data_IF_715902258428
#
_entry.id   IF_715902258428
#
_cell.length_a   1.000
_cell.length_b   1.000
_cell.length_c   1.000
_cell.angle_alpha   90.00
_cell.angle_beta   90.00
_cell.angle_gamma   90.00
#
_symmetry.space_group_name_H-M   'P 1'
#
loop_
_entity.id
_entity.type
_entity.pdbx_description
1 polymer ?
#
# COMPACT_ATOMS: atom_id res chain seq x y z
N UNK A 1 -6.94 16.06 2.50
CA UNK A 1 -6.00 15.01 2.13
C UNK A 1 -4.83 16.19 2.78
N UNK A 2 -3.70 15.75 3.35
CA UNK A 2 -3.00 16.25 3.96
C UNK A 2 -1.11 15.38 3.86
N UNK A 3 -1.31 14.05 4.25
CA UNK A 3 -0.17 13.11 3.23
C UNK A 3 -0.61 12.09 2.69
N UNK A 4 0.17 11.67 1.53
CA UNK A 4 -0.15 10.53 0.77
C UNK A 4 1.36 9.76 0.60
N UNK A 5 1.54 8.81 1.37
CA UNK A 5 2.79 7.88 1.56
C UNK A 5 2.57 6.61 0.20
N UNK A 6 3.81 7.08 -1.16
CA UNK A 6 3.73 5.94 -1.62
C UNK A 6 4.70 5.08 -1.86
N UNK A 7 4.45 3.64 -1.85
CA UNK A 7 5.20 2.60 -1.14
C UNK A 7 5.64 1.89 -2.56
N UNK A 8 6.66 2.09 -3.61
CA UNK A 8 6.76 0.75 -4.30
C UNK A 8 7.10 -0.50 -3.56
N UNK A 9 6.39 -1.35 -4.20
CA UNK A 9 6.72 -3.12 -4.30
C UNK A 9 6.99 -3.79 -5.05
N UNK A 10 7.66 -5.05 -4.90
CA UNK A 10 8.18 -6.20 -5.83
C UNK A 10 8.62 -7.40 -4.96
N UNK A 11 7.22 -8.55 -5.20
CA UNK A 11 7.25 -9.56 -4.25
C UNK A 11 7.12 -9.38 -2.51
N UNK A 12 6.48 -8.56 -1.94
CA UNK A 12 6.74 -7.95 -0.71
C UNK A 12 5.24 -8.50 -0.22
N UNK A 13 4.26 -9.87 -0.47
CA UNK A 13 2.86 -9.83 0.23
C UNK A 13 2.77 -10.23 1.65
N UNK A 14 4.12 -10.07 2.24
CA UNK A 14 4.24 -10.82 3.61
C UNK A 14 4.54 -9.78 4.22
N UNK A 15 4.96 -8.64 4.39
CA UNK A 15 5.89 -7.60 4.82
C UNK A 15 5.31 -6.25 4.53
N UNK A 16 4.20 -5.71 3.69
CA UNK A 16 2.94 -5.06 3.59
C UNK A 16 2.20 -4.85 4.25
N UNK A 17 1.72 -6.17 5.08
CA UNK A 17 0.61 -5.58 5.65
C UNK A 17 0.66 -5.25 6.86
N UNK A 18 1.94 -5.53 7.56
CA UNK A 18 2.26 -5.17 8.67
C UNK A 18 3.08 -3.56 8.63
N UNK A 19 3.93 -3.62 7.51
CA UNK A 19 4.00 -2.02 7.29
C UNK A 19 2.75 -1.09 7.21
N UNK A 20 1.69 -0.89 6.59
CA UNK A 20 0.51 -0.29 6.66
C UNK A 20 0.20 -0.02 7.67
N UNK A 21 0.30 -1.30 9.32
CA UNK A 21 -0.29 -1.51 9.95
C UNK A 21 0.49 -0.07 11.19
N UNK A 22 2.05 -0.21 10.69
CA UNK A 22 2.44 0.57 11.31
C UNK A 22 2.26 1.83 11.04
N UNK A 23 2.24 2.26 9.47
CA UNK A 23 2.02 3.62 9.24
C UNK A 23 0.55 4.20 9.89
N UNK A 24 -0.54 3.15 9.81
CA UNK A 24 -1.53 3.59 10.13
C UNK A 24 -1.59 4.04 12.14
N UNK A 25 -0.59 3.52 12.70
CA UNK A 25 -0.09 3.37 13.84
C UNK A 25 0.53 4.60 14.05
N UNK A 26 1.16 4.85 13.32
CA UNK A 26 2.24 6.26 13.21
C UNK A 26 1.21 7.48 12.94
N UNK A 27 0.46 7.42 12.31
CA UNK A 27 -0.38 9.02 11.55
C UNK A 27 -1.33 8.85 12.75
N UNK A 28 -2.45 7.97 13.53
CA UNK A 28 -3.15 8.06 14.24
C UNK A 28 -2.49 8.63 15.39
N UNK A 29 -3.74 9.70 15.99
CA UNK A 29 -3.36 10.88 16.63
C UNK A 29 -2.61 12.33 16.31
N UNK A 30 -2.35 12.15 14.71
CA UNK A 30 -1.72 13.19 14.19
C UNK A 30 -3.02 14.40 13.34
N UNK A 31 -4.09 14.33 13.68
CA UNK A 31 -5.10 14.77 12.91
C UNK A 31 -4.91 15.33 11.65
N UNK A 32 -4.29 14.37 10.97
CA UNK A 32 -4.38 14.66 9.56
C UNK A 32 -5.01 13.30 8.92
N UNK A 33 -5.53 13.74 7.52
CA UNK A 33 -5.94 12.49 6.47
C UNK A 33 -4.39 12.42 5.60
N UNK A 34 -4.87 10.89 6.37
CA UNK A 34 -3.67 10.61 4.79
C UNK A 34 -3.95 9.07 4.05
N UNK A 35 -3.30 8.52 3.34
CA UNK A 35 -3.60 7.94 2.62
C UNK A 35 -1.71 6.75 1.94
N UNK A 36 -2.13 5.26 1.73
CA UNK A 36 -1.37 4.85 1.45
C UNK A 36 -1.29 4.10 0.32
N UNK A 37 -0.76 4.25 -0.67
CA UNK A 37 -0.66 3.97 -2.19
C UNK A 37 0.44 3.12 -2.19
N UNK A 38 0.27 1.70 -2.71
CA UNK A 38 1.23 0.47 -3.02
C UNK A 38 1.74 0.64 -4.50
N UNK A 39 2.44 0.76 -4.98
CA UNK A 39 2.79 0.84 -6.31
C UNK A 39 3.47 -0.60 -6.66
N UNK A 40 2.82 -1.43 -7.40
CA UNK A 40 3.04 -2.86 -7.28
C UNK A 40 3.81 -3.00 -9.01
N UNK A 41 5.18 -3.40 -8.87
CA UNK A 41 5.90 -3.52 -9.76
C UNK A 41 6.16 -4.77 -10.76
N UNK A 42 4.93 -5.11 -10.86
CA UNK A 42 4.88 -6.63 -11.21
C UNK A 42 4.95 -7.66 -10.71
N UNK A 43 4.95 -8.01 -8.92
CA UNK A 43 4.79 -9.12 -8.38
C UNK A 43 4.12 -10.19 -9.10
N UNK A 44 4.72 -11.27 -8.62
CA UNK A 44 4.27 -12.42 -8.85
C UNK A 44 3.92 -13.47 -7.52
N UNK A 45 4.48 -12.76 -6.51
CA UNK A 45 4.02 -13.47 -5.08
C UNK A 45 2.24 -13.72 -4.71
N UNK A 46 1.35 -12.94 -5.52
CA UNK A 46 0.24 -12.80 -4.86
C UNK A 46 0.24 -10.84 -4.42
N UNK A 47 1.60 -10.20 -4.16
CA UNK A 47 1.28 -8.96 -3.64
C UNK A 47 0.08 -7.76 -4.12
N UNK A 48 0.05 -8.13 -5.15
CA UNK A 48 -1.02 -6.84 -5.91
C UNK A 48 -2.68 -7.64 -5.60
N UNK A 49 -2.43 -8.76 -5.52
CA UNK A 49 -4.11 -9.45 -5.41
C UNK A 49 -4.05 -9.49 -3.83
N UNK A 50 -3.05 -9.29 -2.69
CA UNK A 50 -3.56 -9.30 -0.90
C UNK A 50 -3.75 -7.52 -0.99
N UNK A 51 -2.70 -6.36 -1.69
CA UNK A 51 -2.89 -5.12 -1.43
C UNK A 51 -4.41 -4.98 -1.99
N UNK A 52 -4.79 -5.45 -2.95
CA UNK A 52 -6.00 -5.18 -3.78
C UNK A 52 -7.21 -5.66 -2.71
N UNK A 53 -7.47 -6.80 -2.54
CA UNK A 53 -7.97 -7.06 -0.97
C UNK A 53 -8.27 -5.96 -0.02
N UNK A 54 -6.93 -5.65 0.08
CA UNK A 54 -6.98 -4.61 1.52
C UNK A 54 -7.79 -3.40 0.97
N UNK A 55 -7.19 -2.72 0.03
CA UNK A 55 -7.86 -1.72 -0.46
C UNK A 55 -9.73 -1.41 -0.14
N UNK A 56 -10.04 -2.63 -0.90
CA UNK A 56 -11.89 -3.00 -0.83
C UNK A 56 -12.31 -2.65 0.55
N UNK A 57 -11.42 -3.07 1.67
CA UNK A 57 -12.15 -2.95 3.27
C UNK A 57 -11.30 -1.49 3.71
N UNK A 58 -10.58 -1.27 3.50
CA UNK A 58 -9.51 0.33 3.95
C UNK A 58 -10.11 1.29 2.87
N UNK A 59 -10.22 2.00 2.99
CA UNK A 59 -10.14 3.35 2.04
C UNK A 59 -9.16 4.02 2.07
N UNK A 60 -8.61 3.81 3.27
CA UNK A 60 -6.92 4.95 3.22
C UNK A 60 -5.96 4.11 2.55
N UNK A 61 -6.38 2.57 1.80
CA UNK A 61 -5.32 2.03 1.20
C UNK A 61 -5.78 2.06 -0.14
N UNK A 62 -4.81 2.44 -1.13
CA UNK A 62 -4.96 1.95 -2.37
C UNK A 62 -3.47 1.19 -3.02
N UNK A 63 -3.88 0.77 -4.40
CA UNK A 63 -2.79 0.01 -5.19
C UNK A 63 -3.17 0.69 -6.71
N UNK A 64 -1.54 1.00 -7.41
CA UNK A 64 -1.58 0.82 -8.39
C UNK A 64 -0.56 -0.22 -9.37
N UNK A 65 -1.01 -0.60 -10.28
CA UNK A 65 0.07 -1.93 -10.88
C UNK A 65 0.70 -1.31 -12.27
N UNK A 66 1.80 -1.49 -12.30
CA UNK A 66 2.60 -1.10 -13.59
C UNK A 66 1.88 -2.40 -14.50
N UNK A 67 1.70 -1.68 -15.45
CA UNK A 67 1.30 -2.56 -16.52
C UNK A 67 2.59 -3.50 -17.57
N UNK A 68 4.04 -3.18 -17.10
CA UNK A 68 5.08 -3.75 -17.40
C UNK A 68 6.19 -3.18 -16.05
N UNK A 69 6.62 -4.10 -15.49
CA UNK A 69 7.85 -3.74 -14.29
C UNK A 69 9.22 -2.34 -15.71
N UNK A 70 9.64 -1.93 -14.77
CA UNK A 70 10.07 -0.32 -15.25
C UNK A 70 11.71 -0.23 -14.46
N UNK A 71 12.10 -1.47 -13.45
CA UNK A 71 12.97 -1.40 -12.91
C UNK A 71 14.02 -2.06 -13.79
#
# INVERSE_FOLDING_TARGET
MDLSLIIPAFNESEALPELIGEIDQACEGLGLEWETIVVDDGSTDGTFGLISGMAETNPRVGVVRMRRNFG
#
